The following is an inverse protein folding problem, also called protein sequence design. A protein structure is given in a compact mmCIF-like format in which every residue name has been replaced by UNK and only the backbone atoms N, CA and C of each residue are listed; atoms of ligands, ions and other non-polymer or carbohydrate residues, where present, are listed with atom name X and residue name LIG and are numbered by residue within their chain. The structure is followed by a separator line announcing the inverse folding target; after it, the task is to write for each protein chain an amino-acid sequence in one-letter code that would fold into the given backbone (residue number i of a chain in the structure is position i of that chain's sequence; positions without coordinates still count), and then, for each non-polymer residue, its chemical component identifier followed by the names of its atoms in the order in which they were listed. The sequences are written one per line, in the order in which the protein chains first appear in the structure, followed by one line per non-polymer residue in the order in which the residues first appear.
data_IF_699174778326
#
_entry.id   IF_699174778326
#
_cell.length_a   1.000
_cell.length_b   1.000
_cell.length_c   1.000
_cell.angle_alpha   90.00
_cell.angle_beta   90.00
_cell.angle_gamma   90.00
#
_symmetry.space_group_name_H-M   'P 1'
#
loop_
_entity.id
_entity.type
_entity.pdbx_description
1 polymer ?
#
# COMPACT_ATOMS: atom_id res chain seq x y z
N UNK A 1 18.86 -2.59 -22.57
CA UNK A 1 19.02 -1.33 -22.23
C UNK A 1 18.23 -1.54 -20.87
N UNK A 2 18.82 -1.52 -19.76
CA UNK A 2 18.72 -1.07 -18.49
C UNK A 2 17.55 -0.41 -17.75
N UNK A 3 16.06 -0.99 -17.15
CA UNK A 3 15.25 0.02 -16.94
C UNK A 3 15.67 1.20 -16.19
N UNK A 4 16.90 0.92 -15.62
CA UNK A 4 17.46 2.58 -15.29
C UNK A 4 17.97 3.40 -16.06
N UNK A 5 18.27 3.35 -17.44
CA UNK A 5 18.29 4.12 -18.57
C UNK A 5 17.29 4.33 -18.85
N UNK A 6 16.29 3.74 -19.08
CA UNK A 6 15.46 4.06 -19.78
C UNK A 6 14.74 5.84 -19.31
N UNK A 7 14.61 6.64 -19.94
CA UNK A 7 14.08 8.06 -20.36
C UNK A 7 13.44 8.11 -21.56
N UNK A 8 12.22 8.76 -21.48
CA UNK A 8 11.28 9.48 -22.21
C UNK A 8 11.14 10.56 -22.18
N UNK A 9 10.56 11.88 -23.02
CA UNK A 9 10.02 12.91 -23.04
C UNK A 9 8.88 12.85 -21.76
N UNK A 10 8.13 11.61 -21.80
CA UNK A 10 6.94 12.11 -20.86
C UNK A 10 7.74 11.65 -19.13
N UNK A 11 8.86 10.79 -19.08
CA UNK A 11 8.97 10.53 -17.78
C UNK A 11 10.14 9.31 -17.63
N UNK A 12 10.37 8.75 -16.47
CA UNK A 12 11.11 7.68 -16.38
C UNK A 12 10.89 6.88 -15.76
N UNK A 13 11.68 5.71 -15.13
CA UNK A 13 11.59 4.77 -14.49
C UNK A 13 12.82 5.40 -13.25
N UNK A 14 12.19 4.57 -11.57
CA UNK A 14 13.36 4.55 -10.56
C UNK A 14 12.71 3.11 -9.85
N UNK A 15 13.75 2.88 -9.41
CA UNK A 15 13.69 1.45 -8.30
C UNK A 15 13.14 2.22 -7.07
N UNK A 16 12.05 0.84 -6.75
CA UNK A 16 11.25 1.45 -5.15
C UNK A 16 11.36 -0.35 -4.85
N UNK A 17 10.98 -0.35 -3.24
CA UNK A 17 10.80 -1.35 -3.01
C UNK A 17 9.13 -1.01 -2.68
N UNK A 18 8.14 -2.44 -3.26
CA UNK A 18 6.72 -2.25 -2.81
C UNK A 18 6.70 -3.48 -2.01
N UNK A 19 5.44 -2.89 -0.99
CA UNK A 19 5.18 -3.90 0.06
C UNK A 19 3.56 -3.91 -0.72
N UNK A 20 3.16 -4.94 -0.10
CA UNK A 20 1.67 -6.07 -0.05
C UNK A 20 1.57 -6.50 1.32
N UNK A 21 0.84 -4.99 2.36
CA UNK A 21 0.15 -6.06 2.87
C UNK A 21 -1.45 -6.05 3.40
N UNK A 22 -1.68 -7.62 4.08
CA UNK A 22 -2.56 -8.09 4.28
C UNK A 22 -3.52 -7.62 5.61
N UNK A 23 -4.35 -6.74 5.52
CA UNK A 23 -5.00 -6.08 6.74
C UNK A 23 -6.68 -6.20 6.74
N UNK A 24 -7.65 -5.43 7.38
CA UNK A 24 -8.49 -5.57 7.46
C UNK A 24 -9.03 -3.93 7.09
N UNK A 25 -10.16 -4.17 6.40
CA UNK A 25 -10.41 -2.69 5.63
C UNK A 25 -10.11 -1.25 7.04
N UNK A 26 -11.47 -2.06 7.75
CA UNK A 26 -11.55 -0.97 9.17
C UNK A 26 -9.49 -0.21 9.70
N UNK A 27 -8.21 -1.14 9.48
CA UNK A 27 -7.27 -0.65 9.97
C UNK A 27 -6.42 0.46 8.68
N UNK A 28 -6.87 0.25 7.71
CA UNK A 28 -6.31 0.86 6.69
C UNK A 28 -5.60 2.43 6.60
N UNK A 29 -6.42 2.95 7.09
CA UNK A 29 -5.98 4.28 7.82
C UNK A 29 -4.84 4.43 8.60
N UNK A 30 -5.25 3.26 10.31
CA UNK A 30 -4.23 3.73 10.90
C UNK A 30 -3.09 3.01 10.63
N UNK A 31 -2.83 1.93 9.71
CA UNK A 31 -1.63 1.77 9.24
C UNK A 31 -0.89 3.12 8.21
N UNK A 32 -1.80 3.56 7.50
CA UNK A 32 -1.20 4.57 6.20
C UNK A 32 -0.73 5.93 7.30
N UNK A 33 -1.30 5.96 8.32
CA UNK A 33 -0.93 7.15 9.59
C UNK A 33 0.13 6.80 10.24
N UNK A 34 0.48 5.57 10.35
CA UNK A 34 1.47 5.02 11.06
C UNK A 34 3.20 5.21 9.88
N UNK A 35 2.76 4.58 9.05
CA UNK A 35 3.54 5.03 8.03
C UNK A 35 3.82 6.08 7.42
N UNK A 36 3.03 6.96 7.53
CA UNK A 36 3.25 8.74 6.96
C UNK A 36 3.32 9.53 8.29
N UNK A 37 3.87 9.04 9.46
CA UNK A 37 4.53 9.50 10.30
C UNK A 37 6.45 9.07 9.82
N UNK A 38 6.78 8.40 9.48
CA UNK A 38 8.10 7.85 9.22
C UNK A 38 8.43 8.43 7.91
N UNK A 39 7.54 8.30 6.96
CA UNK A 39 7.59 8.09 5.06
C UNK A 39 6.69 9.06 4.72
N UNK A 40 6.67 10.05 3.72
CA UNK A 40 5.36 10.48 3.02
C UNK A 40 4.89 10.16 2.14
N UNK A 41 5.23 8.66 1.80
CA UNK A 41 4.36 7.97 0.22
C UNK A 41 4.16 8.69 -0.70
N UNK A 42 5.07 9.61 -1.19
CA UNK A 42 5.39 10.19 -2.15
C UNK A 42 5.49 9.66 -3.49
N UNK A 43 4.01 10.11 -4.64
CA UNK A 43 4.29 9.75 -6.01
C UNK A 43 3.76 11.27 -6.93
N UNK A 44 5.31 11.34 -6.79
CA UNK A 44 5.42 12.57 -8.02
C UNK A 44 4.90 13.80 -6.72
N UNK A 45 4.07 14.91 -6.68
CA UNK A 45 3.38 15.73 -6.44
C UNK A 45 2.30 15.32 -5.64
N UNK A 46 1.55 13.75 -5.02
CA UNK A 46 1.26 13.31 -4.34
C UNK A 46 1.94 12.67 -3.24
N UNK A 47 1.37 12.83 -1.82
CA UNK A 47 1.82 12.34 -0.92
C UNK A 47 0.33 11.31 -0.13
N UNK A 48 1.07 10.32 0.36
CA UNK A 48 -0.20 9.09 1.11
C UNK A 48 -0.53 8.17 0.14
N UNK A 49 0.48 7.79 -1.07
CA UNK A 49 0.05 7.42 -2.31
C UNK A 49 -0.08 5.76 -1.60
N UNK A 50 -1.19 5.02 -2.01
CA UNK A 50 -1.57 3.79 -1.92
C UNK A 50 -2.79 3.20 -2.73
N UNK A 51 -2.94 1.87 -2.49
CA UNK A 51 -3.84 1.36 -3.10
C UNK A 51 -4.22 0.21 -2.48
N UNK A 52 -5.51 0.13 -2.17
CA UNK A 52 -6.16 -0.94 -1.65
C UNK A 52 -6.92 -2.03 -2.70
N UNK A 53 -6.97 -2.88 -1.62
CA UNK A 53 -7.69 -4.17 -3.35
C UNK A 53 -8.69 -4.30 -2.98
N UNK A 54 -9.99 -4.67 -3.84
CA UNK A 54 -11.34 -5.51 -3.35
C UNK A 54 -11.04 -6.02 -2.13
N UNK A 55 -12.40 -6.37 -1.54
CA UNK A 55 -12.01 -7.03 -0.34
C UNK A 55 -12.41 -8.33 -0.94
N UNK A 56 -11.21 -9.21 -0.09
CA UNK A 56 -10.61 -10.74 -0.04
C UNK A 56 -10.96 -11.99 0.97
N UNK A 57 -10.62 -12.72 1.16
CA UNK A 57 -10.52 -13.67 1.94
C UNK A 57 -9.27 -14.11 2.93
N UNK A 58 -8.27 -14.22 3.91
CA UNK A 58 -7.40 -15.16 4.04
C UNK A 58 -7.81 -16.68 4.51
N UNK A 59 -7.08 -17.04 5.29
CA UNK A 59 -7.42 -18.20 5.84
C UNK A 59 -5.99 -18.42 6.71
N UNK A 60 -6.61 -19.11 7.91
CA UNK A 60 -5.35 -19.37 8.54
C UNK A 60 -5.65 -20.20 9.84
N UNK A 61 -5.03 -21.19 10.41
CA UNK A 61 -4.70 -22.30 11.42
C UNK A 61 -4.40 -21.85 12.41
N UNK A 62 -4.56 -20.78 13.56
CA UNK A 62 -3.65 -20.55 14.92
C UNK A 62 -3.04 -22.22 15.54
N UNK A 63 -1.95 -21.76 15.71
CA UNK A 63 -1.20 -22.75 16.37
C UNK A 63 -1.62 -22.58 18.44
N UNK A 64 -1.13 -23.99 18.31
CA UNK A 64 -1.23 -23.76 20.24
C UNK A 64 -0.44 -22.62 20.77
N UNK A 65 -0.86 -21.82 21.19
CA UNK A 65 0.15 -21.26 22.16
C UNK A 65 -0.13 -19.65 21.15
N UNK A 66 -1.26 -19.34 19.94
CA UNK A 66 -1.12 -18.03 19.32
C UNK A 66 -1.95 -17.43 19.89
N UNK A 67 -1.47 -16.49 20.00
CA UNK A 67 -2.78 -15.45 20.65
C UNK A 67 -4.08 -15.23 20.42
N UNK A 68 -4.62 -15.68 19.01
CA UNK A 68 -5.69 -16.21 18.76
C UNK A 68 -6.64 -17.05 19.58
N UNK A 69 -5.71 -18.25 19.59
CA UNK A 69 -6.32 -19.13 20.48
C UNK A 69 -5.96 -19.04 22.00
N UNK A 70 -5.47 -18.15 22.41
CA UNK A 70 -5.15 -17.99 23.84
C UNK A 70 -5.89 -16.69 24.27
N UNK A 71 -6.40 -15.75 23.30
CA UNK A 71 -6.99 -14.98 23.70
C UNK A 71 -8.83 -14.58 23.36
N UNK A 72 -8.92 -15.25 22.06
CA UNK A 72 -9.85 -15.10 21.07
C UNK A 72 -10.80 -16.33 22.11
N UNK A 73 -11.91 -15.99 22.51
CA UNK A 73 -13.00 -16.80 22.29
C UNK A 73 -13.88 -17.35 21.59
N UNK A 74 -13.87 -19.02 21.67
CA UNK A 74 -14.37 -19.69 20.53
C UNK A 74 -13.44 -20.60 19.28
N UNK A 75 -12.39 -19.92 19.79
CA UNK A 75 -11.22 -20.19 18.50
C UNK A 75 -10.41 -21.53 19.14
N UNK A 76 -10.04 -22.56 18.67
CA UNK A 76 -9.06 -23.62 19.44
C UNK A 76 -7.75 -24.08 18.19
N UNK A 77 -6.99 -24.33 18.36
CA UNK A 77 -5.78 -24.80 17.94
C UNK A 77 -6.34 -25.72 16.89
N UNK A 78 -5.68 -25.64 15.40
CA UNK A 78 -5.96 -26.37 14.50
C UNK A 78 -7.21 -26.21 13.51
N UNK A 79 -7.76 -25.17 14.13
CA UNK A 79 -9.32 -24.62 13.42
C UNK A 79 -9.02 -24.07 11.97
N UNK A 80 -9.54 -24.52 10.71
CA UNK A 80 -9.31 -23.25 9.87
C UNK A 80 -10.29 -22.05 9.75
N UNK A 81 -9.45 -20.96 9.93
CA UNK A 81 -10.49 -19.99 10.19
C UNK A 81 -10.30 -19.14 8.47
N UNK A 82 -11.32 -18.01 8.46
CA UNK A 82 -11.57 -17.50 7.35
C UNK A 82 -12.04 -16.00 7.56
N UNK A 83 -11.03 -14.96 7.43
CA UNK A 83 -11.07 -13.45 7.82
C UNK A 83 -11.40 -12.65 6.06
N UNK A 84 -12.65 -12.16 6.48
CA UNK A 84 -12.25 -10.86 5.27
C UNK A 84 -11.28 -9.85 5.14
N UNK A 85 -10.39 -9.59 4.26
CA UNK A 85 -9.19 -8.98 4.27
C UNK A 85 -8.83 -8.03 2.90
N UNK A 86 -8.04 -7.20 3.02
CA UNK A 86 -8.11 -6.43 2.01
C UNK A 86 -6.39 -6.24 1.75
N UNK A 87 -5.91 -6.10 0.53
CA UNK A 87 -4.14 -6.05 0.35
C UNK A 87 -3.88 -4.22 0.54
N UNK A 88 -3.34 -3.90 1.30
CA UNK A 88 -2.91 -2.52 1.17
C UNK A 88 -1.40 -2.68 0.40
N UNK A 89 -1.30 -1.84 -0.32
CA UNK A 89 0.55 -1.93 -1.52
C UNK A 89 0.60 -0.16 -1.02
N UNK A 90 1.81 -0.30 -0.84
CA UNK A 90 2.78 0.71 -0.58
C UNK A 90 4.09 1.01 -1.41
N UNK A 91 4.56 2.02 -1.91
CA UNK A 91 6.26 1.52 -2.33
C UNK A 91 6.69 3.10 -1.71
N UNK A 92 8.03 2.57 -1.41
CA UNK A 92 9.10 3.36 -1.20
C UNK A 92 10.35 3.35 -1.73
N UNK A 93 11.29 4.15 -1.46
CA UNK A 93 12.43 4.29 -2.35
C UNK A 93 13.44 2.96 -1.70
N UNK A 94 14.40 2.37 -2.83
CA UNK A 94 14.85 1.41 -2.25
C UNK A 94 15.97 1.70 -1.29
N UNK A 95 16.06 2.21 -0.29
CA UNK A 95 16.60 2.25 0.95
C UNK A 95 16.81 1.93 1.78
N UNK A 96 17.66 0.91 3.06
CA UNK A 96 17.26 0.01 4.02
C UNK A 96 16.95 0.96 5.17
N UNK A 97 17.28 1.92 5.06
CA UNK A 97 16.98 2.87 6.63
C UNK A 97 15.56 3.35 6.32
N UNK A 98 15.11 3.63 5.24
CA UNK A 98 13.57 3.73 4.99
C UNK A 98 12.58 2.61 5.24
N UNK A 99 13.13 1.62 4.51
CA UNK A 99 12.84 0.03 5.18
C UNK A 99 12.58 -0.16 6.38
N UNK A 100 13.08 -0.26 6.98
CA UNK A 100 13.23 -0.15 8.75
C UNK A 100 12.14 0.18 9.31
N UNK A 101 12.48 1.28 9.02
CA UNK A 101 11.45 2.79 9.88
C UNK A 101 10.08 2.52 9.36
N UNK A 102 9.82 2.14 8.70
CA UNK A 102 8.57 1.64 7.68
C UNK A 102 8.14 0.17 7.56
N UNK A 103 9.08 -0.59 8.12
CA UNK A 103 8.30 -2.08 8.80
C UNK A 103 8.01 -1.45 10.06
N UNK A 104 8.92 -1.06 11.22
CA UNK A 104 8.70 -0.90 12.21
C UNK A 104 7.74 -0.27 12.59
N UNK A 105 7.27 0.77 11.74
CA UNK A 105 5.64 1.18 11.29
C UNK A 105 4.48 0.67 11.42
N UNK A 106 4.67 -0.40 10.49
CA UNK A 106 3.53 -0.76 9.97
C UNK A 106 3.55 -2.12 11.09
N UNK A 107 4.33 -2.53 11.98
CA UNK A 107 4.21 -3.85 13.05
C UNK A 107 3.50 -2.92 14.02
N UNK A 108 4.19 -1.93 14.40
CA UNK A 108 3.32 -1.49 15.78
C UNK A 108 1.73 -1.09 15.65
N UNK A 109 1.83 -0.67 14.44
CA UNK A 109 0.32 -0.06 14.32
C UNK A 109 -0.43 -1.85 13.71
N UNK A 110 0.08 -2.58 13.14
CA UNK A 110 -0.36 -3.68 12.69
C UNK A 110 -1.48 -4.30 13.78
N UNK A 111 -2.47 -4.79 13.80
CA UNK A 111 -3.31 -5.44 14.74
C UNK A 111 -3.04 -7.41 14.90
N UNK A 112 -2.46 -7.94 13.87
CA UNK A 112 -2.22 -9.21 13.60
C UNK A 112 -0.96 -9.54 14.49
N UNK A 113 -1.02 -10.57 15.39
CA UNK A 113 0.05 -11.37 16.05
C UNK A 113 1.44 -11.19 14.89
N UNK A 114 1.36 -12.13 13.43
CA UNK A 114 2.34 -12.23 12.37
C UNK A 114 1.65 -11.38 11.44
N UNK A 115 2.04 -10.31 10.93
CA UNK A 115 1.04 -9.53 9.60
C UNK A 115 1.86 -10.11 8.46
N UNK A 116 1.21 -10.60 7.07
CA UNK A 116 1.55 -10.91 5.69
C UNK A 116 1.92 -10.17 5.44
N UNK A 117 3.48 -9.32 5.21
CA UNK A 117 3.79 -8.83 4.23
C UNK A 117 4.55 -9.00 3.29
N UNK A 118 4.55 -8.42 2.05
CA UNK A 118 5.21 -8.97 1.07
C UNK A 118 5.95 -8.04 0.29
N UNK A 119 7.19 -8.27 0.41
CA UNK A 119 8.02 -7.20 -0.53
C UNK A 119 9.24 -7.47 -1.67
N UNK A 120 8.33 -6.70 -2.67
CA UNK A 120 9.30 -7.20 -4.05
C UNK A 120 9.74 -5.95 -4.42
N UNK A 121 11.12 -5.55 -5.58
CA UNK A 121 11.97 -5.00 -6.12
C UNK A 121 10.94 -4.76 -7.16
N UNK A 122 10.27 -3.41 -7.36
CA UNK A 122 9.64 -2.61 -8.73
C UNK A 122 10.43 -1.62 -9.20
N UNK A 123 9.74 -1.35 -10.17
CA UNK A 123 10.29 -0.09 -10.70
C UNK A 123 8.67 0.75 -11.69
N UNK A 124 8.93 2.08 -10.80
CA UNK A 124 8.43 3.32 -10.31
C UNK A 124 8.00 3.89 -11.81
N UNK A 125 7.16 4.10 -12.58
CA UNK A 125 7.20 5.81 -12.90
C UNK A 125 7.34 6.68 -12.56
N UNK A 126 8.10 7.88 -13.27
CA UNK A 126 7.96 9.25 -12.97
C UNK A 126 7.40 10.13 -13.79
N UNK A 127 6.44 10.64 -14.00
CA UNK A 127 6.12 11.63 -14.83
C UNK A 127 6.98 12.92 -15.27
N UNK A 128 7.11 13.28 -16.11
CA UNK A 128 8.07 14.77 -16.50
C UNK A 128 6.98 15.54 -16.31
N UNK A 129 6.31 16.32 -15.68
CA UNK A 129 5.65 17.41 -15.72
C UNK A 129 5.58 18.35 -16.33
N UNK A 130 5.00 19.09 -17.41
CA UNK A 130 4.57 19.84 -18.49
C UNK A 130 3.13 20.75 -18.31
N UNK A 131 3.01 21.64 -17.56
CA UNK A 131 1.92 22.74 -17.50
C UNK A 131 1.32 22.97 -19.18
N UNK A 132 2.07 23.22 -19.85
CA UNK A 132 1.73 23.51 -21.20
C UNK A 132 1.75 22.80 -22.06
N UNK A 133 1.68 21.24 -21.39
CA UNK A 133 1.02 20.52 -22.35
C UNK A 133 -0.14 20.15 -22.78
N UNK A 134 -0.59 20.64 -23.92
CA UNK A 134 -2.17 20.76 -24.32
C UNK A 134 -2.65 18.75 -24.51
N UNK A 135 -3.00 18.26 -23.28
CA UNK A 135 -3.42 16.88 -23.39
C UNK A 135 -4.76 17.16 -22.91
N UNK A 136 -5.64 16.47 -24.14
CA UNK A 136 -7.14 16.80 -23.94
C UNK A 136 -8.11 15.50 -23.00
N UNK A 137 -7.19 14.69 -22.45
CA UNK A 137 -7.18 13.42 -21.55
C UNK A 137 -7.00 13.80 -20.24
N UNK A 138 -6.21 14.81 -19.92
CA UNK A 138 -5.98 15.07 -18.20
C UNK A 138 -6.91 15.99 -18.00
N UNK A 139 -7.59 15.72 -17.18
CA UNK A 139 -8.22 16.51 -16.29
C UNK A 139 -8.65 17.81 -15.91
N UNK A 140 -7.40 18.60 -16.04
CA UNK A 140 -6.90 20.39 -15.30
C UNK A 140 -7.12 20.91 -17.40
N UNK A 141 -7.33 19.72 -17.85
CA UNK A 141 -7.22 20.86 -19.51
C UNK A 141 -8.33 20.37 -20.12
N UNK A 142 -9.81 19.64 -19.67
CA UNK A 142 -11.06 19.46 -20.24
C UNK A 142 -12.07 19.84 -19.41
N UNK A 143 -12.15 20.50 -18.45
CA UNK A 143 -12.83 21.46 -17.36
C UNK A 143 -14.01 20.44 -16.49
N UNK A 144 -13.67 18.87 -16.99
CA UNK A 144 -14.33 18.04 -16.35
C UNK A 144 -14.38 17.53 -15.18
N UNK A 145 -12.91 17.50 -14.48
CA UNK A 145 -13.24 17.80 -13.04
C UNK A 145 -12.56 15.96 -12.87
N UNK A 146 -11.93 15.45 -11.55
CA UNK A 146 -12.15 14.22 -11.58
C UNK A 146 -13.39 13.36 -11.50
N UNK A 147 -14.12 12.27 -12.28
CA UNK A 147 -14.82 11.50 -12.46
C UNK A 147 -15.67 11.51 -11.00
N UNK A 148 -17.04 11.71 -11.00
CA UNK A 148 -17.90 11.86 -9.75
C UNK A 148 -17.72 10.85 -8.94
N UNK A 149 -17.49 9.32 -9.21
CA UNK A 149 -16.85 8.07 -8.86
C UNK A 149 -15.93 7.99 -7.84
N UNK A 150 -15.17 8.77 -7.94
CA UNK A 150 -13.94 9.01 -6.96
C UNK A 150 -13.96 9.85 -5.82
N UNK A 151 -15.16 10.20 -5.34
CA UNK A 151 -15.94 11.82 -4.61
C UNK A 151 -16.84 10.28 -3.74
N UNK A 152 -17.29 9.91 -3.93
CA UNK A 152 -18.21 9.12 -3.27
C UNK A 152 -17.66 7.33 -2.86
N UNK A 153 -16.41 7.27 -3.15
CA UNK A 153 -15.42 5.95 -2.30
C UNK A 153 -15.15 6.88 -0.31
N UNK A 154 -16.30 6.74 0.41
CA UNK A 154 -15.96 6.66 1.44
C UNK A 154 -15.42 5.13 2.14
N UNK A 155 -14.29 5.36 2.91
CA UNK A 155 -14.01 4.18 3.48
C UNK A 155 -15.34 3.81 4.15
#
# INVERSE_FOLDING_TARGET
MALKDYEARSGSFVPVWTLEIQTVIEDVDRLLDAVMAVHPLSYGRYRRNASVSAPGMETAQPEPGSTTETHVEGFAAGDTETYPMVELKISIERDQSVLEQVMDAIHDAHHYEEPVIFLREDWASRARYNPNRNNPNRFWNNGRGLPDRIKNISP
#
